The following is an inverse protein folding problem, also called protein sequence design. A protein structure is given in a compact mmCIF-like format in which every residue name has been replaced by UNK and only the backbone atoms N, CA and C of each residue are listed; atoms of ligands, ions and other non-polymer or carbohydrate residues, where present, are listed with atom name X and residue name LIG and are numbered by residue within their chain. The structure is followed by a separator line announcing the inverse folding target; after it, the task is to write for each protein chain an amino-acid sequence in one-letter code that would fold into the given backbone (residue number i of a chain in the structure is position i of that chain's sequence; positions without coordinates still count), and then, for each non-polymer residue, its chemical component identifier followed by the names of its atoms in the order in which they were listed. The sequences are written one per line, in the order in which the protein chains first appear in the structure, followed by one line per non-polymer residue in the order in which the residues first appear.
data_IF_103820584321
#
_entry.id   IF_103820584321
#
_cell.length_a   1.000
_cell.length_b   1.000
_cell.length_c   1.000
_cell.angle_alpha   90.00
_cell.angle_beta   90.00
_cell.angle_gamma   90.00
#
_symmetry.space_group_name_H-M   'P 1'
#
loop_
_entity.id
_entity.type
_entity.pdbx_description
1 polymer ?
#
# COMPACT_ATOMS: atom_id res chain seq x y z
N UNK A 1 -53.78 25.79 5.18
CA UNK A 1 -52.63 25.86 4.60
C UNK A 1 -51.54 25.36 5.59
N UNK A 2 -50.38 25.06 4.90
CA UNK A 2 -48.94 25.04 5.21
C UNK A 2 -48.79 24.10 6.34
N UNK A 3 -47.67 23.74 6.32
CA UNK A 3 -46.48 23.06 5.10
C UNK A 3 -45.46 22.39 6.24
N UNK A 4 -44.26 21.77 5.54
CA UNK A 4 -43.83 20.57 5.54
C UNK A 4 -42.42 20.62 6.49
N UNK A 5 -41.55 19.54 6.49
CA UNK A 5 -41.35 19.01 8.05
C UNK A 5 -39.62 19.17 8.13
N UNK A 6 -39.01 19.33 9.40
CA UNK A 6 -37.49 19.22 8.85
C UNK A 6 -36.68 18.55 10.75
N UNK A 7 -36.59 17.31 10.58
CA UNK A 7 -35.55 17.06 11.44
C UNK A 7 -34.91 15.58 11.01
N UNK A 8 -34.39 15.60 10.13
CA UNK A 8 -33.49 14.97 9.27
C UNK A 8 -31.79 15.14 9.05
N UNK A 9 -31.62 16.47 9.34
CA UNK A 9 -30.38 16.86 8.67
C UNK A 9 -29.13 16.18 9.38
N UNK A 10 -29.00 16.16 11.17
CA UNK A 10 -27.99 16.13 12.03
C UNK A 10 -27.67 13.95 12.21
N UNK A 11 -29.14 13.52 12.27
CA UNK A 11 -28.34 11.97 12.11
C UNK A 11 -28.03 11.75 10.94
N UNK A 12 -28.59 11.95 10.11
CA UNK A 12 -27.95 11.53 8.35
C UNK A 12 -26.17 12.14 8.51
N UNK A 13 -26.08 13.76 9.03
CA UNK A 13 -24.35 14.03 9.36
C UNK A 13 -23.44 12.86 9.90
N UNK A 14 -24.16 12.41 11.37
CA UNK A 14 -23.25 11.47 11.98
C UNK A 14 -22.64 10.16 11.41
N UNK A 15 -23.88 9.47 10.76
CA UNK A 15 -23.80 7.97 10.40
C UNK A 15 -22.88 8.15 8.80
N UNK A 16 -22.90 9.52 7.93
CA UNK A 16 -21.93 9.54 7.39
C UNK A 16 -20.87 10.02 7.66
N UNK A 17 -20.61 10.60 8.60
CA UNK A 17 -18.61 11.08 9.09
C UNK A 17 -18.24 9.90 9.84
N UNK A 18 -19.26 8.79 10.45
CA UNK A 18 -19.17 7.65 10.84
C UNK A 18 -18.76 6.46 9.70
N UNK A 19 -19.46 6.81 8.27
CA UNK A 19 -18.88 5.94 7.09
C UNK A 19 -17.15 6.54 6.46
N UNK A 20 -17.32 8.11 6.71
CA UNK A 20 -16.21 8.39 6.18
C UNK A 20 -14.99 7.88 7.03
N UNK A 21 -14.82 8.12 8.44
CA UNK A 21 -13.84 7.97 9.33
C UNK A 21 -13.41 6.26 9.09
N UNK A 22 -14.62 5.25 9.00
CA UNK A 22 -14.40 3.60 8.89
C UNK A 22 -13.71 3.51 7.58
N UNK A 23 -14.42 4.20 6.19
CA UNK A 23 -13.62 4.35 5.71
C UNK A 23 -11.85 4.85 4.75
N UNK A 24 -11.53 5.29 6.01
CA UNK A 24 -10.36 6.31 6.04
C UNK A 24 -9.23 4.90 6.69
N UNK A 25 -10.47 4.55 7.81
CA UNK A 25 -9.27 3.37 8.41
C UNK A 25 -9.52 2.12 7.71
N UNK A 26 -9.87 1.93 6.82
CA UNK A 26 -9.87 1.23 5.36
C UNK A 26 -8.26 0.99 4.71
N UNK A 27 -8.20 2.45 4.97
CA UNK A 27 -6.73 2.56 3.45
C UNK A 27 -5.45 2.26 4.90
N UNK A 28 -5.93 2.24 6.23
CA UNK A 28 -4.78 2.23 6.67
C UNK A 28 -4.63 0.87 7.85
N UNK A 29 -5.43 -0.43 7.39
CA UNK A 29 -4.65 -1.46 7.51
C UNK A 29 -4.30 -2.35 6.18
N UNK A 30 -3.13 -1.81 5.47
CA UNK A 30 -2.22 -2.86 5.03
C UNK A 30 -1.82 -3.74 6.48
N UNK A 31 -1.76 -5.40 5.99
CA UNK A 31 -1.19 -5.85 6.30
C UNK A 31 0.48 -5.42 6.45
N UNK A 32 1.35 -5.15 7.55
CA UNK A 32 2.81 -4.84 7.27
C UNK A 32 2.88 -6.13 6.52
N UNK A 33 3.56 -5.91 4.84
CA UNK A 33 3.79 -6.97 3.95
C UNK A 33 5.54 -6.84 4.53
N UNK A 34 5.88 -7.81 4.40
CA UNK A 34 7.29 -8.06 4.47
C UNK A 34 8.25 -7.00 3.94
N UNK A 35 7.73 -6.87 2.69
CA UNK A 35 8.33 -5.32 1.81
C UNK A 35 8.65 -4.10 2.82
N UNK A 36 7.83 -3.73 3.94
CA UNK A 36 8.06 -3.07 4.83
C UNK A 36 8.94 -2.73 5.68
N UNK A 37 8.99 -4.06 6.27
CA UNK A 37 10.14 -4.02 7.04
C UNK A 37 11.98 -4.24 5.99
N UNK A 38 11.96 -4.63 4.70
CA UNK A 38 12.62 -4.49 3.85
C UNK A 38 12.94 -2.92 3.37
N UNK A 39 11.82 -2.18 3.62
CA UNK A 39 12.37 -0.41 3.66
C UNK A 39 12.78 0.47 4.48
N UNK A 40 13.06 -0.61 5.83
CA UNK A 40 14.10 0.06 6.61
C UNK A 40 15.50 -0.44 5.71
N UNK A 41 15.66 -1.07 5.25
CA UNK A 41 17.19 -1.42 4.97
C UNK A 41 17.62 -0.82 3.56
N UNK A 42 19.32 -0.48 3.90
CA UNK A 42 20.11 0.10 2.36
C UNK A 42 19.88 -0.53 1.44
N UNK A 43 19.65 0.58 0.22
CA UNK A 43 19.24 0.17 -1.22
C UNK A 43 20.35 -1.41 -1.58
N UNK A 44 21.57 -1.23 -1.10
CA UNK A 44 22.08 -2.53 -1.57
C UNK A 44 21.58 -3.50 -0.87
N UNK A 45 21.45 -3.75 0.39
CA UNK A 45 20.67 -4.99 1.18
C UNK A 45 19.63 -5.25 0.71
N UNK A 46 18.81 -4.34 0.58
CA UNK A 46 17.02 -4.03 0.14
C UNK A 46 17.56 -5.21 -1.53
N UNK A 47 17.96 -4.68 -2.19
CA UNK A 47 18.08 -5.65 -3.28
C UNK A 47 18.63 -7.12 -3.26
N UNK A 48 19.47 -7.40 -2.59
CA UNK A 48 19.78 -8.55 -2.25
C UNK A 48 18.97 -9.18 -1.91
N UNK A 49 17.99 -8.72 -0.58
CA UNK A 49 16.77 -9.70 -0.32
C UNK A 49 15.91 -10.00 -1.40
N UNK A 50 15.77 -9.11 -2.31
CA UNK A 50 14.96 -9.22 -3.00
C UNK A 50 15.35 -10.17 -4.15
N UNK A 51 16.86 -10.33 -4.47
CA UNK A 51 17.08 -11.41 -5.04
C UNK A 51 17.16 -12.55 -4.48
N UNK A 52 17.46 -12.65 -3.18
CA UNK A 52 17.15 -13.99 -2.37
C UNK A 52 15.56 -14.34 -2.11
N UNK A 53 15.04 -13.85 -1.94
CA UNK A 53 13.56 -14.10 -2.18
C UNK A 53 12.78 -15.01 -3.87
N UNK A 54 13.77 -13.74 -4.53
CA UNK A 54 13.14 -14.27 -5.86
C UNK A 54 13.82 -16.04 -6.40
N UNK A 55 15.17 -15.99 -5.56
CA UNK A 55 16.16 -17.32 -5.97
C UNK A 55 15.52 -18.26 -5.05
N UNK A 56 14.82 -18.12 -3.66
CA UNK A 56 13.73 -18.96 -2.91
C UNK A 56 12.69 -19.38 -3.77
N UNK A 57 12.51 -18.65 -5.36
CA UNK A 57 10.81 -18.59 -5.77
C UNK A 57 9.62 -18.02 -5.08
N UNK A 58 9.67 -17.28 -4.33
CA UNK A 58 9.04 -16.18 -3.65
C UNK A 58 8.95 -14.63 -4.58
N UNK A 59 8.54 -14.89 -5.81
CA UNK A 59 8.10 -13.95 -6.99
C UNK A 59 7.47 -12.86 -6.28
N UNK A 60 6.17 -13.26 -5.49
CA UNK A 60 5.25 -12.50 -5.33
C UNK A 60 5.63 -11.40 -4.15
N UNK A 61 6.22 -11.88 -2.86
CA UNK A 61 6.83 -11.06 -1.98
C UNK A 61 8.34 -10.59 -2.74
N UNK A 62 9.04 -10.94 -3.70
CA UNK A 62 10.51 -10.11 -4.04
C UNK A 62 9.22 -9.11 -5.14
N UNK A 63 8.10 -9.08 -5.71
CA UNK A 63 7.63 -7.95 -6.52
C UNK A 63 6.82 -6.86 -5.46
N UNK A 64 6.40 -7.29 -4.54
CA UNK A 64 5.88 -6.30 -3.76
C UNK A 64 7.26 -5.73 -2.37
N UNK A 65 8.24 -6.15 -2.65
CA UNK A 65 9.19 -5.11 -1.69
C UNK A 65 9.88 -4.88 -3.30
N UNK A 66 10.32 -4.87 -4.59
CA UNK A 66 10.65 -4.58 -5.37
C UNK A 66 9.71 -3.22 -5.58
N UNK A 67 8.08 -3.27 -5.67
CA UNK A 67 7.46 -2.32 -6.18
C UNK A 67 7.41 -1.50 -4.90
N UNK A 68 8.17 -1.68 -3.89
CA UNK A 68 8.35 -0.84 -2.42
C UNK A 68 9.68 0.15 -2.69
N UNK A 69 10.46 -0.87 -3.04
CA UNK A 69 11.56 0.12 -3.34
C UNK A 69 12.15 1.14 -4.40
N UNK A 70 11.29 0.77 -5.62
CA UNK A 70 10.71 1.98 -6.58
C UNK A 70 9.47 2.82 -6.05
N UNK A 71 8.88 2.43 -4.80
CA UNK A 71 8.02 4.30 -4.28
C UNK A 71 9.06 4.64 -3.49
N UNK A 72 9.72 4.41 -2.53
CA UNK A 72 10.65 5.03 -1.70
C UNK A 72 11.95 5.40 -2.72
N UNK A 73 12.49 4.80 -3.36
CA UNK A 73 13.42 5.12 -4.55
C UNK A 73 13.37 5.30 -6.07
N UNK A 74 12.58 6.27 -6.41
CA UNK A 74 12.06 6.29 -7.81
C UNK A 74 13.37 6.90 -8.05
N UNK A 75 14.44 7.76 -8.22
CA UNK A 75 15.58 7.85 -8.56
C UNK A 75 16.55 6.41 -8.74
N UNK A 76 16.14 5.43 -8.25
CA UNK A 76 17.45 4.72 -8.12
C UNK A 76 16.98 3.87 -9.00
N UNK A 77 18.32 3.08 -9.98
CA UNK A 77 17.91 2.34 -11.47
C UNK A 77 17.79 0.70 -10.72
N UNK A 78 16.58 0.67 -11.14
CA UNK A 78 16.18 -0.86 -10.96
C UNK A 78 17.18 -2.01 -11.75
N UNK A 79 17.59 -2.55 -11.54
CA UNK A 79 18.63 -3.84 -11.84
C UNK A 79 17.89 -4.34 -12.77
N UNK A 80 18.75 -5.08 -14.06
CA UNK A 80 17.82 -5.22 -15.00
C UNK A 80 17.52 -7.12 -14.67
N UNK A 81 18.10 -7.58 -13.56
CA UNK A 81 17.74 -8.99 -13.33
C UNK A 81 16.26 -9.01 -12.12
N UNK A 82 15.74 -7.90 -11.97
CA UNK A 82 14.91 -7.56 -10.98
C UNK A 82 13.77 -6.76 -12.07
N UNK A 83 14.16 -5.79 -12.66
CA UNK A 83 12.84 -5.37 -14.27
C UNK A 83 12.27 -6.40 -14.70
N UNK A 84 12.29 -7.29 -14.76
CA UNK A 84 11.01 -8.12 -15.62
C UNK A 84 10.35 -8.70 -14.74
N UNK A 85 10.24 -8.45 -13.41
CA UNK A 85 9.20 -8.83 -11.82
C UNK A 85 8.28 -7.52 -12.12
N UNK A 86 8.61 -6.40 -12.72
CA UNK A 86 7.74 -5.49 -12.27
C UNK A 86 6.53 -4.83 -13.84
N UNK A 87 7.12 -5.81 -15.39
CA UNK A 87 6.53 -5.40 -15.98
C UNK A 87 5.72 -6.89 -16.61
N UNK A 88 5.35 -7.84 -16.19
CA UNK A 88 3.85 -8.29 -16.90
C UNK A 88 2.94 -8.02 -16.78
#
# INVERSE_FOLDING_TARGET
MRAAPAAAPADAQVRASASALREQARIEVMPVAPADADAQLPRRQWLERIRARRAEGDLDSARASLERFVQTYPEARIPRDLRPLLGN
#
